data_IF_054904607027
#
_entry.id   IF_054904607027
#
_cell.length_a   1.000
_cell.length_b   1.000
_cell.length_c   1.000
_cell.angle_alpha   90.00
_cell.angle_beta   90.00
_cell.angle_gamma   90.00
#
_symmetry.space_group_name_H-M   'P 1'
#
loop_
_entity.id
_entity.type
_entity.pdbx_description
1 polymer ?
#
# COMPACT_ATOMS: atom_id res chain seq x y z
N UNK A 1 -10.50 5.19 14.85
CA UNK A 1 -10.43 4.25 14.38
C UNK A 1 -9.52 4.18 13.35
N UNK A 2 -8.45 3.11 13.72
CA UNK A 2 -7.32 3.56 12.86
C UNK A 2 -6.79 2.53 11.48
N UNK A 3 -6.24 2.87 10.65
CA UNK A 3 -5.71 2.18 9.24
C UNK A 3 -3.95 2.46 9.51
N UNK A 4 -3.40 1.65 9.34
CA UNK A 4 -2.07 2.03 9.08
C UNK A 4 -1.46 0.67 7.94
N UNK A 5 -0.40 1.56 7.24
CA UNK A 5 0.27 0.41 6.58
C UNK A 5 1.96 0.00 7.43
N UNK A 6 2.27 -1.37 7.27
CA UNK A 6 3.33 -1.32 7.70
C UNK A 6 4.14 -2.38 6.63
N UNK A 7 5.21 -2.56 6.91
CA UNK A 7 6.58 -3.61 6.23
C UNK A 7 7.02 -4.34 7.03
N UNK A 8 7.20 -5.56 6.43
CA UNK A 8 7.82 -6.78 7.18
C UNK A 8 8.79 -7.18 6.11
N UNK A 9 10.43 -7.32 6.23
CA UNK A 9 11.14 -6.85 6.89
C UNK A 9 10.29 -4.85 7.08
N UNK A 10 10.81 -4.45 8.40
CA UNK A 10 10.79 -2.88 8.32
C UNK A 10 11.55 -2.14 7.30
N UNK A 11 10.91 -1.37 6.64
CA UNK A 11 12.01 -0.27 5.71
C UNK A 11 12.67 0.39 6.47
N UNK A 12 13.95 0.65 5.69
CA UNK A 12 15.17 1.88 6.23
C UNK A 12 14.75 3.14 6.47
N UNK A 13 15.15 3.73 7.19
CA UNK A 13 14.63 5.16 7.66
C UNK A 13 15.38 6.05 6.64
N UNK A 14 14.85 5.67 5.21
CA UNK A 14 15.44 7.20 4.44
C UNK A 14 14.85 7.84 4.21
N UNK A 15 14.27 8.56 5.26
CA UNK A 15 12.86 9.55 5.40
C UNK A 15 12.00 9.51 3.92
N UNK A 16 11.00 10.64 4.03
CA UNK A 16 9.95 10.63 2.84
C UNK A 16 9.81 10.88 1.88
N UNK A 17 10.04 10.77 0.56
CA UNK A 17 9.74 11.55 -0.60
C UNK A 17 8.68 11.00 -1.52
N UNK A 18 7.28 11.68 -1.93
CA UNK A 18 6.66 11.75 -2.23
C UNK A 18 7.00 11.30 -3.62
N UNK A 19 5.87 10.26 -4.59
CA UNK A 19 6.56 9.24 -5.18
C UNK A 19 6.02 10.22 -6.57
N UNK A 20 6.71 10.28 -7.85
CA UNK A 20 6.33 11.42 -8.74
C UNK A 20 5.05 10.42 -9.63
N UNK A 21 4.66 11.32 -9.87
CA UNK A 21 3.00 11.11 -10.67
C UNK A 21 2.40 10.45 -11.59
N UNK A 22 3.80 9.94 -12.21
CA UNK A 22 4.34 9.19 -13.55
C UNK A 22 5.43 8.17 -12.90
N UNK A 23 5.33 7.34 -12.57
CA UNK A 23 6.43 6.04 -11.80
C UNK A 23 7.19 5.77 -13.08
N UNK A 24 8.74 6.09 -13.41
CA UNK A 24 9.42 5.30 -14.32
C UNK A 24 9.33 3.75 -13.38
N UNK A 25 8.28 3.09 -14.29
CA UNK A 25 8.85 1.62 -13.55
C UNK A 25 9.79 1.04 -13.53
N UNK A 26 10.26 1.13 -15.17
CA UNK A 26 11.67 0.09 -15.04
C UNK A 26 13.14 0.59 -14.34
N UNK A 27 12.69 1.98 -13.55
CA UNK A 27 14.08 2.63 -12.71
C UNK A 27 13.59 1.60 -10.78
N UNK A 28 12.10 1.51 -10.98
CA UNK A 28 11.41 1.08 -9.63
C UNK A 28 12.37 -0.23 -9.42
N UNK A 29 11.75 -0.86 -10.63
CA UNK A 29 12.59 -2.28 -10.77
C UNK A 29 13.60 -2.47 -11.01
N UNK A 30 14.38 -1.73 -11.33
CA UNK A 30 15.51 -1.86 -11.22
C UNK A 30 16.36 -1.85 -9.69
N UNK A 31 15.93 -0.36 -8.98
CA UNK A 31 16.10 -0.30 -7.52
C UNK A 31 15.67 -1.25 -6.74
N UNK A 32 14.33 -1.94 -7.04
CA UNK A 32 14.18 -3.52 -6.26
C UNK A 32 14.81 -4.56 -6.68
N UNK A 33 15.57 -4.77 -7.48
CA UNK A 33 16.43 -5.92 -7.98
C UNK A 33 17.30 -6.11 -7.05
N UNK A 34 17.74 -7.51 -6.56
CA UNK A 34 18.55 -7.63 -5.51
C UNK A 34 18.34 -7.56 -4.12
N UNK A 35 17.20 -6.79 -3.89
CA UNK A 35 16.31 -6.26 -2.53
C UNK A 35 15.77 -7.42 -1.82
N UNK A 36 15.35 -7.93 -0.61
CA UNK A 36 14.44 -8.51 0.25
C UNK A 36 13.07 -8.12 -0.38
N UNK A 37 12.41 -9.32 -0.43
CA UNK A 37 10.97 -9.21 -0.86
C UNK A 37 10.26 -8.84 0.88
N UNK A 38 9.43 -8.06 0.66
CA UNK A 38 8.78 -7.56 1.98
C UNK A 38 7.02 -7.72 2.01
N UNK A 39 6.91 -8.63 3.24
CA UNK A 39 5.19 -8.27 2.83
C UNK A 39 4.48 -6.91 3.65
N UNK A 40 3.27 -6.46 2.71
CA UNK A 40 2.69 -5.09 2.57
C UNK A 40 1.69 -5.75 3.91
N UNK A 41 1.44 -4.97 5.21
CA UNK A 41 0.37 -5.60 6.06
C UNK A 41 -0.62 -3.90 6.12
N UNK A 42 -1.83 -3.86 5.87
CA UNK A 42 -2.73 -3.54 6.39
C UNK A 42 -3.31 -3.36 8.19
N UNK A 43 -2.90 -2.31 9.14
CA UNK A 43 -3.48 -2.49 10.42
C UNK A 43 -4.56 -1.72 10.57
N UNK A 44 -5.91 -2.55 10.07
CA UNK A 44 -7.50 -1.92 10.02
C UNK A 44 -8.17 -2.62 11.37
N UNK A 45 -8.08 -1.33 12.12
CA UNK A 45 -9.10 -1.76 13.80
C UNK A 45 -8.48 -2.58 14.45
N UNK A 46 -7.16 -2.71 14.09
CA UNK A 46 -6.06 -4.05 15.00
C UNK A 46 -6.41 -4.83 14.25
N UNK A 47 -7.13 -5.30 12.98
CA UNK A 47 -7.48 -6.62 12.34
C UNK A 47 -6.01 -6.42 11.19
N UNK A 48 -4.91 -6.95 11.09
CA UNK A 48 -3.94 -7.06 9.82
C UNK A 48 -4.59 -7.75 9.04
N UNK A 49 -4.08 -7.42 7.75
CA UNK A 49 -4.28 -7.58 6.83
C UNK A 49 -3.07 -8.02 6.20
N UNK A 50 -3.00 -8.95 5.27
CA UNK A 50 -1.64 -9.11 4.30
C UNK A 50 -1.47 -10.26 3.61
N UNK A 51 -0.82 -9.97 2.68
CA UNK A 51 -0.77 -11.41 1.15
C UNK A 51 0.61 -12.29 1.59
N UNK A 52 1.22 -12.26 0.51
CA UNK A 52 2.41 -12.69 0.00
C UNK A 52 3.38 -11.54 0.10
N UNK A 53 4.87 -11.52 0.54
CA UNK A 53 5.66 -11.42 0.15
C UNK A 53 5.67 -10.64 -1.30
N UNK A 54 6.68 -9.58 -1.56
CA UNK A 54 6.56 -9.05 -3.00
C UNK A 54 7.43 -7.93 -3.06
N UNK A 55 8.36 -7.66 -4.54
CA UNK A 55 9.63 -6.49 -4.70
C UNK A 55 8.81 -5.56 -4.21
N UNK A 56 9.27 -4.78 -3.57
CA UNK A 56 9.41 -3.23 -3.48
C UNK A 56 8.74 -2.22 -4.32
N UNK A 57 8.90 -2.85 -5.58
CA UNK A 57 8.55 -2.32 -6.87
C UNK A 57 6.98 -2.58 -7.17
N UNK A 58 6.76 -4.07 -6.70
CA UNK A 58 5.24 -4.39 -6.64
C UNK A 58 4.45 -3.46 -5.58
N UNK A 59 4.62 -3.47 -4.38
CA UNK A 59 4.52 -2.74 -3.53
C UNK A 59 4.04 -1.35 -3.41
N UNK A 60 5.08 -0.68 -3.89
CA UNK A 60 4.45 1.03 -4.51
C UNK A 60 3.55 0.59 -5.72
N UNK A 61 3.70 -0.30 -6.15
CA UNK A 61 2.39 -0.29 -7.70
C UNK A 61 0.62 -0.14 -6.73
N UNK A 62 0.68 -1.46 -6.01
CA UNK A 62 -0.48 -2.00 -5.00
C UNK A 62 -1.04 -0.53 -4.13
N UNK A 63 0.14 0.20 -3.15
CA UNK A 63 -0.16 1.53 -2.46
C UNK A 63 -0.48 3.26 -3.52
N UNK A 64 -0.05 2.88 -4.70
CA UNK A 64 -0.74 4.02 -5.57
C UNK A 64 -2.07 3.46 -5.99
N UNK A 65 -2.17 2.48 -6.74
CA UNK A 65 -3.41 1.76 -7.16
C UNK A 65 -4.33 2.35 -6.39
N UNK A 66 -4.29 1.66 -4.95
CA UNK A 66 -5.20 1.88 -3.74
C UNK A 66 -5.65 3.50 -3.67
N UNK A 67 -4.32 4.48 -3.67
CA UNK A 67 -4.63 5.71 -3.82
C UNK A 67 -5.55 6.48 -4.96
N UNK A 68 -5.01 5.46 -6.07
CA UNK A 68 -5.92 6.22 -6.94
C UNK A 68 -7.35 5.47 -7.12
N UNK A 69 -7.79 4.35 -6.80
CA UNK A 69 -9.23 3.63 -6.18
C UNK A 69 -9.83 4.60 -5.44
N UNK A 70 -9.58 4.89 -4.30
CA UNK A 70 -9.61 6.14 -3.27
C UNK A 70 -10.53 7.30 -4.04
N UNK A 71 -9.39 7.61 -5.04
CA UNK A 71 -9.35 8.97 -6.02
C UNK A 71 -11.17 9.10 -7.09
N UNK A 72 -10.84 7.65 -7.32
CA UNK A 72 -12.28 7.43 -8.32
C UNK A 72 -13.40 7.51 -7.46
N UNK A 73 -13.39 7.19 -6.30
CA UNK A 73 -14.54 6.65 -5.14
C UNK A 73 -15.75 6.31 -5.55
N UNK A 74 -15.45 5.06 -6.25
CA UNK A 74 -16.00 4.05 -5.96
C UNK A 74 -15.34 2.57 -5.55
N UNK A 75 -16.53 2.27 -4.86
CA UNK A 75 -16.37 0.43 -4.86
C UNK A 75 -15.32 -0.50 -5.33
N UNK A 76 -14.78 -1.05 -4.47
CA UNK A 76 -13.41 -1.54 -5.09
C UNK A 76 -12.64 -2.69 -4.48
N UNK A 77 -12.60 -3.87 -5.39
CA UNK A 77 -11.47 -4.68 -5.02
C UNK A 77 -10.03 -4.16 -4.46
N UNK A 78 -8.95 -3.93 -3.03
CA UNK A 78 -8.12 -3.84 -2.39
C UNK A 78 -7.38 -5.31 -3.11
N UNK A 79 -6.18 -5.09 -3.62
CA UNK A 79 -5.48 -5.69 -4.38
C UNK A 79 -3.87 -5.77 -3.23
N UNK A 80 -3.48 -6.87 -3.14
CA UNK A 80 -2.29 -6.64 -2.74
C UNK A 80 -1.09 -8.42 -3.09
N UNK A 81 -0.16 -8.00 -3.93
CA UNK A 81 0.73 -8.63 -4.30
C UNK A 81 -0.12 -9.85 -5.48
N UNK A 82 -0.87 -9.19 -6.48
CA UNK A 82 -2.11 -9.61 -7.41
C UNK A 82 -3.09 -10.02 -7.13
N UNK A 83 -3.33 -10.22 -5.48
CA UNK A 83 -4.56 -10.69 -5.04
C UNK A 83 -5.74 -10.03 -4.41
N UNK A 84 -6.68 -10.27 -4.63
CA UNK A 84 -7.76 -9.53 -4.05
C UNK A 84 -7.66 -9.62 -2.47
N UNK A 85 -7.19 -9.29 -1.64
CA UNK A 85 -7.28 -9.56 -0.06
C UNK A 85 -8.53 -8.66 0.80
N UNK A 86 -9.30 -7.57 0.34
CA UNK A 86 -10.39 -6.97 0.76
C UNK A 86 -11.32 -6.35 -0.08
N UNK A 87 -12.48 -6.25 0.47
CA UNK A 87 -13.22 -5.05 -0.17
C UNK A 87 -13.24 -3.93 0.15
N UNK A 88 -13.60 -2.93 -0.29
CA UNK A 88 -13.25 -1.62 -0.24
C UNK A 88 -14.90 -0.78 -0.49
N UNK A 89 -15.54 -0.59 0.55
CA UNK A 89 -16.80 -0.40 0.40
C UNK A 89 -17.14 1.39 1.01
N UNK A 90 -17.22 2.59 -0.06
CA UNK A 90 -16.93 3.64 -0.34
C UNK A 90 -18.07 4.67 0.43
N UNK A 91 -18.49 4.94 1.27
CA UNK A 91 -19.92 5.84 1.50
C UNK A 91 -19.94 7.01 2.60
N UNK A 92 -20.27 7.99 2.38
CA UNK A 92 -20.34 9.50 3.06
C UNK A 92 -19.01 9.55 3.91
N UNK A 93 -18.02 9.48 2.92
CA UNK A 93 -16.45 9.95 3.11
C UNK A 93 -15.77 9.04 4.10
N UNK A 94 -16.36 7.85 4.39
CA UNK A 94 -15.35 6.54 5.13
C UNK A 94 -15.79 5.36 3.83
N UNK A 95 -14.66 4.62 4.20
CA UNK A 95 -14.14 3.87 3.39
C UNK A 95 -14.50 2.25 4.83
N UNK A 96 -15.62 1.31 4.33
CA UNK A 96 -15.66 -0.15 5.17
C UNK A 96 -14.84 -1.29 4.37
N UNK A 97 -13.99 -1.39 4.99
CA UNK A 97 -13.41 -2.75 4.51
C UNK A 97 -14.41 -4.43 4.86
N UNK A 98 -14.06 -4.81 4.02
CA UNK A 98 -14.56 -6.14 3.89
C UNK A 98 -14.10 -7.25 3.99
N UNK A 99 -14.21 -8.79 4.28
CA UNK A 99 -13.51 -10.04 3.57
C UNK A 99 -13.97 -9.99 2.70
N UNK A 100 -13.31 -10.91 1.49
CA UNK A 100 -13.57 -10.76 -0.08
C UNK A 100 -14.26 -11.92 -0.08
N UNK A 101 -14.61 -13.37 1.26
CA UNK A 101 -14.68 -14.33 1.09
C UNK A 101 -16.68 -14.45 0.93
N UNK A 102 -17.14 -15.16 0.73
CA UNK A 102 -18.64 -14.96 1.00
C UNK A 102 -19.63 -15.19 2.29
N UNK A 103 -18.43 -15.14 3.25
CA UNK A 103 -19.35 -14.25 4.16
C UNK A 103 -19.66 -12.70 4.62
N UNK A 104 -18.59 -11.85 3.79
CA UNK A 104 -18.24 -10.51 3.55
C UNK A 104 -18.31 -9.64 5.15
N UNK A 105 -17.25 -10.37 6.00
CA UNK A 105 -16.93 -9.91 7.36
C UNK A 105 -16.69 -8.71 7.38
N UNK A 106 -17.19 -7.97 8.30
CA UNK A 106 -17.01 -6.58 8.33
C UNK A 106 -15.45 -6.52 8.68
N UNK A 107 -14.26 -6.05 8.73
CA UNK A 107 -12.79 -5.63 8.91
C UNK A 107 -12.99 -4.27 9.67
N UNK A 108 -13.49 -3.72 8.77
CA UNK A 108 -13.86 -1.81 9.86
C UNK A 108 -13.94 -1.01 9.42
N UNK A 109 -14.34 -0.04 9.59
CA UNK A 109 -15.20 1.77 8.87
C UNK A 109 -13.92 2.06 9.50
N UNK A 110 -13.41 3.47 8.33
CA UNK A 110 -12.15 4.23 8.46
C UNK A 110 -12.63 5.74 7.27
N UNK A 111 -11.79 6.77 8.00
CA UNK A 111 -11.82 7.71 7.27
C UNK A 111 -11.37 7.56 5.97
N UNK A 112 -11.48 7.77 4.97
CA UNK A 112 -11.07 8.12 3.52
C UNK A 112 -10.14 9.09 3.61
N UNK A 113 -9.75 9.69 4.66
CA UNK A 113 -9.01 10.78 4.69
C UNK A 113 -7.62 10.14 5.33
N UNK A 114 -7.74 9.25 6.69
CA UNK A 114 -7.03 8.84 7.27
C UNK A 114 -6.37 7.40 6.38
N UNK A 115 -7.09 6.74 5.28
CA UNK A 115 -6.37 5.86 4.49
C UNK A 115 -5.97 6.42 3.65
N UNK A 116 -6.16 7.53 2.96
CA UNK A 116 -5.05 8.57 1.74
C UNK A 116 -3.79 8.78 2.84
N UNK A 117 -4.06 8.83 3.95
CA UNK A 117 -2.79 9.92 4.54
C UNK A 117 -1.61 9.08 4.84
N UNK A 118 -2.41 7.41 5.48
CA UNK A 118 -1.05 6.14 5.38
C UNK A 118 -0.83 6.25 4.70
N UNK A 119 -1.43 5.68 3.22
CA UNK A 119 -1.07 5.20 2.11
C UNK A 119 0.00 6.25 1.41
N UNK A 120 -0.52 7.50 1.27
CA UNK A 120 1.13 8.16 1.10
C UNK A 120 2.20 8.42 2.25
N UNK A 121 2.11 8.39 3.68
CA UNK A 121 3.29 8.57 3.87
C UNK A 121 3.89 7.20 3.69
N UNK A 122 3.29 5.66 3.36
CA UNK A 122 3.88 4.54 3.02
C UNK A 122 4.54 4.79 1.90
N UNK A 123 3.61 4.95 0.62
CA UNK A 123 4.22 5.34 -0.73
C UNK A 123 5.70 6.30 -0.46
N UNK A 124 5.62 6.97 0.15
CA UNK A 124 6.93 8.11 0.09
C UNK A 124 7.87 7.57 0.67
N UNK A 125 7.73 6.85 2.01
CA UNK A 125 8.90 5.78 2.68
C UNK A 125 9.44 5.34 1.73
N UNK A 126 8.18 3.85 0.77
CA UNK A 126 8.81 3.17 -0.07
C UNK A 126 9.74 3.80 -1.18
N UNK A 127 9.12 5.00 -1.74
CA UNK A 127 9.58 5.57 -2.87
C UNK A 127 11.06 6.40 -2.50
N UNK A 128 11.10 6.91 -1.03
CA UNK A 128 12.59 7.26 -0.69
C UNK A 128 13.69 6.54 -0.42
N UNK A 129 12.84 4.90 -0.41
CA UNK A 129 14.01 3.81 -0.07
C UNK A 129 14.31 3.24 -1.21
N UNK A 130 13.74 3.10 -2.31
CA UNK A 130 13.94 2.82 -3.83
C UNK A 130 14.97 3.77 -4.44
N UNK A 131 14.98 4.83 -3.92
CA UNK A 131 15.84 5.81 -4.56
C UNK A 131 17.27 6.27 -3.87
N UNK A 132 17.55 5.77 -2.73
CA UNK A 132 18.75 5.45 -1.76
C UNK A 132 19.43 3.86 -2.30
N UNK A 133 18.96 3.42 -3.04
CA UNK A 133 19.15 2.00 -3.43
C UNK A 133 19.66 2.18 -5.00
N UNK A 134 19.29 2.83 -5.96
CA UNK A 134 19.73 3.11 -6.73
C UNK A 134 21.07 4.07 -6.88
N UNK A 135 21.46 4.72 -5.63
CA UNK A 135 22.03 5.36 -5.57
C UNK A 135 23.34 4.88 -5.52
N UNK A 136 23.59 3.56 -4.49
CA UNK A 136 24.21 3.03 -4.38
C UNK A 136 25.03 2.16 -5.03
N UNK A 137 24.12 2.02 -6.10
CA UNK A 137 24.72 0.93 -7.45
C UNK A 137 25.36 1.38 -8.46
N UNK A 138 25.36 2.81 -8.70
CA UNK A 138 26.68 3.79 -9.71
C UNK A 138 27.70 4.53 -9.38
#
# INVERSE_FOLDING_TARGET
MTFAVIFEPELPDNGTVAPPRNVNWTVAYDAADGQPEHDLRYVICGKVIGYYPASLATLLGDLLGELDALQQGSNHSVSMSGYTVLWAELSGGNVTFRDPGPSAELIGTVTIADVRAALKTASAKLWAHLKGSSATTA
#
